data_IF_167552302420
#
_entry.id   IF_167552302420
#
_cell.length_a   1.000
_cell.length_b   1.000
_cell.length_c   1.000
_cell.angle_alpha   90.00
_cell.angle_beta   90.00
_cell.angle_gamma   90.00
#
_symmetry.space_group_name_H-M   'P 1'
#
loop_
_entity.id
_entity.type
_entity.pdbx_description
1 polymer ?
#
# COMPACT_ATOMS: atom_id res chain seq x y z
N UNK A 1 -7.83 -2.97 26.18
CA UNK A 1 -7.59 -3.67 24.98
C UNK A 1 -8.67 -4.15 24.70
N UNK A 2 -9.59 -4.89 24.67
CA UNK A 2 -10.49 -5.96 24.37
C UNK A 2 -11.59 -4.79 24.18
N UNK A 3 -12.09 -3.94 24.99
CA UNK A 3 -12.96 -3.07 24.62
C UNK A 3 -13.11 -2.34 24.03
N UNK A 4 -11.85 -1.40 23.53
CA UNK A 4 -11.49 -0.52 22.60
C UNK A 4 -12.04 -0.94 20.69
N UNK A 5 -11.30 -2.50 21.01
CA UNK A 5 -11.02 -3.41 19.29
C UNK A 5 -12.83 -3.07 19.16
N UNK A 6 -13.32 -3.52 20.11
CA UNK A 6 -15.21 -3.90 19.88
C UNK A 6 -15.69 -2.64 19.33
N UNK A 7 -15.92 -1.41 20.08
CA UNK A 7 -16.14 -0.13 19.88
C UNK A 7 -15.33 0.17 18.78
N UNK A 8 -13.99 -0.43 17.91
CA UNK A 8 -13.99 0.13 17.02
C UNK A 8 -14.35 -0.71 15.38
N UNK A 9 -14.83 -1.71 15.90
CA UNK A 9 -15.62 -2.81 14.82
C UNK A 9 -16.89 -2.35 14.55
N UNK A 10 -17.69 -1.63 15.65
CA UNK A 10 -19.28 -1.35 15.45
C UNK A 10 -18.88 0.18 14.92
N UNK A 11 -18.11 0.77 15.21
CA UNK A 11 -17.97 2.20 14.45
C UNK A 11 -18.02 2.07 13.09
N UNK A 12 -17.18 1.25 12.82
CA UNK A 12 -16.82 1.12 11.10
C UNK A 12 -18.06 0.41 10.37
N UNK A 13 -19.14 -0.92 10.78
CA UNK A 13 -19.55 -1.45 10.48
C UNK A 13 -20.65 -0.24 10.12
N UNK A 14 -21.19 0.31 11.54
CA UNK A 14 -22.60 1.35 11.28
C UNK A 14 -22.34 2.66 10.27
N UNK A 15 -21.20 2.62 10.30
CA UNK A 15 -20.81 3.63 9.39
C UNK A 15 -20.72 3.26 7.80
N UNK A 16 -20.38 2.23 7.45
CA UNK A 16 -20.48 1.48 6.09
C UNK A 16 -21.87 1.24 5.97
N UNK A 17 -22.63 0.58 6.95
CA UNK A 17 -24.04 0.18 7.21
C UNK A 17 -24.89 1.74 6.33
N UNK A 18 -24.29 3.12 7.02
CA UNK A 18 -24.78 4.33 7.20
C UNK A 18 -24.43 4.65 5.51
N UNK A 19 -23.59 4.59 5.05
CA UNK A 19 -22.84 5.16 3.39
C UNK A 19 -23.94 4.13 2.18
N UNK A 20 -23.89 2.57 2.86
CA UNK A 20 -24.40 2.21 1.50
C UNK A 20 -25.73 2.28 1.57
N UNK A 21 -26.48 2.44 2.54
CA UNK A 21 -27.85 3.08 2.16
C UNK A 21 -28.23 4.44 1.68
N UNK A 22 -27.15 5.23 1.86
CA UNK A 22 -27.49 6.56 1.85
C UNK A 22 -26.76 6.42 -0.14
N UNK A 23 -26.28 5.70 -0.36
CA UNK A 23 -25.57 5.78 -1.74
C UNK A 23 -26.27 4.92 -2.54
N UNK A 24 -26.63 3.61 -2.57
CA UNK A 24 -27.08 2.66 -2.62
C UNK A 24 -28.46 2.12 -2.76
N UNK A 25 -29.02 2.67 -1.68
CA UNK A 25 -30.08 1.85 -1.15
C UNK A 25 -30.22 0.27 -0.41
N UNK A 26 -28.90 -0.08 -0.11
CA UNK A 26 -28.38 -1.48 0.25
C UNK A 26 -28.07 -1.34 1.75
N UNK A 27 -28.87 -2.18 2.82
CA UNK A 27 -28.65 -2.63 4.12
C UNK A 27 -27.38 -3.47 4.24
N UNK A 28 -26.30 -3.80 4.74
CA UNK A 28 -25.80 -4.76 5.16
C UNK A 28 -26.57 -6.06 5.80
N UNK A 29 -26.35 -7.03 4.84
CA UNK A 29 -27.23 -8.10 5.22
C UNK A 29 -26.59 -9.43 5.82
N UNK A 30 -25.03 -9.16 5.88
CA UNK A 30 -23.98 -9.76 6.81
C UNK A 30 -23.52 -9.95 8.07
N UNK A 31 -24.06 -11.31 8.21
CA UNK A 31 -23.87 -10.94 9.97
C UNK A 31 -22.68 -11.82 10.40
N UNK A 32 -21.74 -12.10 9.26
CA UNK A 32 -20.41 -13.02 9.69
C UNK A 32 -19.18 -11.94 9.96
N UNK A 33 -18.94 -11.91 11.07
CA UNK A 33 -18.00 -11.19 11.29
C UNK A 33 -16.56 -12.19 11.46
N UNK A 34 -15.01 -11.71 10.96
CA UNK A 34 -14.20 -12.78 10.68
C UNK A 34 -13.13 -11.67 11.50
N UNK A 35 -12.82 -12.29 12.73
CA UNK A 35 -11.90 -11.31 13.36
C UNK A 35 -10.71 -12.04 13.18
N UNK A 36 -9.69 -11.38 12.83
CA UNK A 36 -8.28 -12.28 12.77
C UNK A 36 -7.21 -11.34 13.37
N UNK A 37 -6.12 -11.56 13.31
CA UNK A 37 -5.11 -11.19 14.21
C UNK A 37 -4.37 -10.81 12.77
N UNK A 38 -3.48 -9.62 12.15
CA UNK A 38 -2.73 -9.54 11.19
C UNK A 38 -1.11 -9.77 11.88
N UNK A 39 -0.39 -9.98 10.99
CA UNK A 39 1.12 -10.76 11.19
C UNK A 39 1.29 -12.01 10.54
N UNK A 40 2.95 -11.69 10.65
CA UNK A 40 3.06 -13.20 9.81
C UNK A 40 4.11 -13.77 10.71
N UNK A 41 4.29 -15.19 9.72
CA UNK A 41 5.29 -16.16 10.79
C UNK A 41 6.78 -15.56 10.79
N UNK A 42 7.82 -15.27 11.16
CA UNK A 42 9.44 -14.77 10.77
C UNK A 42 10.07 -16.67 10.21
N UNK A 43 9.30 -17.65 10.52
CA UNK A 43 10.33 -18.57 9.78
C UNK A 43 8.85 -19.76 9.27
N UNK A 44 8.81 -19.53 7.85
CA UNK A 44 7.83 -19.52 6.72
C UNK A 44 7.92 -21.44 6.26
N UNK A 45 9.32 -20.92 6.20
CA UNK A 45 9.97 -22.40 5.76
C UNK A 45 10.28 -23.39 7.05
N UNK A 46 9.92 -24.01 7.50
CA UNK A 46 10.59 -25.31 8.28
C UNK A 46 10.55 -26.51 8.17
N UNK A 47 11.62 -26.89 8.20
CA UNK A 47 11.70 -28.94 7.60
C UNK A 47 11.71 -28.86 6.62
N UNK A 48 9.97 -29.94 6.24
CA UNK A 48 10.03 -29.93 4.53
C UNK A 48 8.69 -28.89 4.24
N UNK A 49 8.04 -28.50 5.59
CA UNK A 49 6.98 -26.98 5.15
C UNK A 49 7.12 -26.16 5.05
N UNK A 50 6.82 -25.49 3.41
CA UNK A 50 6.59 -23.92 3.32
C UNK A 50 5.31 -23.23 3.39
N UNK A 51 5.15 -22.52 4.47
CA UNK A 51 3.77 -22.41 4.38
C UNK A 51 3.56 -20.59 3.40
N UNK A 52 2.68 -20.82 2.13
CA UNK A 52 2.95 -19.51 1.14
C UNK A 52 1.16 -19.03 1.46
N UNK A 53 1.56 -17.58 0.78
CA UNK A 53 0.28 -16.60 1.19
C UNK A 53 -0.46 -16.45 2.72
N UNK A 54 -1.43 -17.00 2.94
CA UNK A 54 -2.08 -16.44 3.97
C UNK A 54 -1.41 -17.80 5.29
N UNK A 55 -1.18 -18.80 4.73
CA UNK A 55 -0.57 -19.42 5.34
C UNK A 55 0.98 -19.29 5.80
N UNK A 56 1.63 -17.88 5.49
CA UNK A 56 2.68 -17.42 5.85
C UNK A 56 2.28 -16.19 7.03
N UNK A 57 1.43 -15.54 6.46
CA UNK A 57 1.11 -14.38 7.19
C UNK A 57 -0.03 -13.76 6.51
N UNK A 58 -1.13 -12.38 7.03
CA UNK A 58 -1.48 -11.56 6.33
C UNK A 58 -1.52 -10.08 7.21
N UNK A 59 -1.38 -8.94 6.40
CA UNK A 59 -1.49 -7.82 7.42
C UNK A 59 -2.48 -7.01 7.05
N UNK A 60 -2.95 -6.49 5.83
CA UNK A 60 -4.02 -5.78 5.34
C UNK A 60 -4.46 -6.32 3.96
N UNK A 61 -5.58 -6.15 3.45
CA UNK A 61 -6.11 -6.42 2.16
C UNK A 61 -5.92 -5.01 1.02
N UNK A 62 -4.86 -4.03 1.94
CA UNK A 62 -4.07 -2.81 0.97
C UNK A 62 -3.30 -3.19 -0.26
N UNK A 63 -3.25 -2.27 -1.58
CA UNK A 63 -2.93 -2.43 -2.64
C UNK A 63 -2.62 -4.47 -3.03
N UNK A 64 -3.79 -5.14 -2.80
CA UNK A 64 -3.77 -6.70 -3.11
C UNK A 64 -2.28 -7.12 -2.52
N UNK A 65 -1.85 -7.17 -1.61
CA UNK A 65 -0.21 -7.60 -0.78
C UNK A 65 -0.14 -9.15 -0.78
N UNK A 66 -1.73 -9.43 -0.35
CA UNK A 66 -1.44 -11.11 -0.43
C UNK A 66 -1.46 -12.03 -1.73
N UNK A 67 -2.21 -11.21 -3.04
CA UNK A 67 -1.43 -11.56 -3.83
C UNK A 67 0.00 -12.07 -4.67
N UNK A 68 0.34 -10.88 -4.08
CA UNK A 68 1.58 -10.34 -4.53
C UNK A 68 2.51 -11.40 -3.56
N UNK A 69 2.52 -11.46 -2.12
CA UNK A 69 3.46 -12.18 -1.59
C UNK A 69 3.42 -13.83 -1.69
N UNK A 70 2.10 -14.24 -2.45
CA UNK A 70 2.22 -15.47 -3.00
C UNK A 70 2.94 -15.62 -4.01
N UNK A 71 3.03 -14.95 -5.20
CA UNK A 71 4.04 -14.86 -6.63
C UNK A 71 5.77 -14.74 -6.09
N UNK A 72 5.60 -13.82 -5.09
CA UNK A 72 7.08 -13.40 -4.86
C UNK A 72 8.00 -14.75 -3.97
N UNK A 73 6.97 -15.44 -2.91
CA UNK A 73 6.85 -16.81 -2.68
C UNK A 73 7.32 -18.01 -3.48
N UNK A 74 6.54 -17.98 -4.21
CA UNK A 74 6.51 -18.99 -5.23
C UNK A 74 7.77 -18.85 -6.01
N UNK A 75 8.35 -17.43 -6.38
CA UNK A 75 9.06 -17.72 -7.41
C UNK A 75 10.52 -17.35 -6.33
N UNK A 76 10.83 -17.00 -5.44
CA UNK A 76 11.89 -16.78 -4.12
C UNK A 76 11.91 -18.65 -4.11
N UNK A 77 11.08 -19.24 -3.50
CA UNK A 77 11.51 -20.88 -3.65
C UNK A 77 11.67 -21.44 -4.89
N UNK A 78 11.41 -21.31 -6.05
CA UNK A 78 11.82 -21.78 -6.84
C UNK A 78 12.90 -21.48 -7.25
N UNK A 79 13.86 -20.14 -7.61
CA UNK A 79 15.50 -19.65 -7.67
C UNK A 79 15.79 -20.51 -6.97
N UNK A 80 15.77 -20.59 -5.27
CA UNK A 80 16.66 -20.93 -4.44
C UNK A 80 16.77 -22.24 -4.51
N UNK A 81 15.60 -23.15 -4.91
CA UNK A 81 15.52 -24.38 -5.73
C UNK A 81 16.67 -24.95 -6.51
N UNK A 82 16.52 -24.20 -7.44
CA UNK A 82 17.57 -24.19 -8.71
C UNK A 82 18.64 -24.39 -8.82
N UNK A 83 19.05 -23.33 -7.94
CA UNK A 83 20.44 -22.87 -7.62
C UNK A 83 21.36 -23.65 -6.68
N UNK A 84 20.99 -23.90 -5.71
CA UNK A 84 21.49 -24.48 -4.09
C UNK A 84 21.27 -26.01 -4.04
N UNK A 85 22.27 -26.35 -3.34
CA UNK A 85 22.06 -28.12 -2.89
C UNK A 85 22.08 -28.08 -1.65
N UNK A 86 21.92 -27.66 -1.16
CA UNK A 86 21.64 -27.50 0.44
C UNK A 86 20.65 -27.35 1.13
N UNK A 87 19.29 -27.68 1.77
CA UNK A 87 18.40 -27.29 1.89
C UNK A 87 18.03 -26.14 3.30
N UNK A 88 19.24 -26.55 3.72
CA UNK A 88 19.35 -25.91 5.37
C UNK A 88 19.63 -24.35 5.08
N UNK A 89 20.47 -24.27 4.04
CA UNK A 89 21.23 -22.66 3.93
C UNK A 89 19.88 -22.02 3.19
N UNK A 90 19.32 -22.90 1.76
CA UNK A 90 18.28 -22.58 1.12
C UNK A 90 16.88 -21.87 2.38
N UNK A 91 16.66 -22.93 3.54
CA UNK A 91 15.58 -22.41 4.48
C UNK A 91 16.13 -20.86 4.99
N UNK A 92 16.98 -21.34 5.44
CA UNK A 92 17.73 -19.79 5.76
C UNK A 92 17.67 -18.60 5.18
N UNK A 93 18.25 -18.47 4.41
CA UNK A 93 17.89 -17.82 2.92
C UNK A 93 16.35 -16.90 2.42
N UNK A 94 15.41 -17.96 2.96
CA UNK A 94 14.18 -18.21 2.80
C UNK A 94 13.76 -17.19 3.66
N UNK A 95 13.68 -17.49 4.23
CA UNK A 95 12.98 -17.35 6.07
C UNK A 95 13.58 -15.53 5.88
N UNK A 96 14.69 -15.27 6.01
CA UNK A 96 15.36 -13.82 5.94
C UNK A 96 14.68 -13.42 4.82
N UNK A 97 14.69 -13.72 3.26
CA UNK A 97 13.99 -12.96 2.52
C UNK A 97 12.77 -12.52 3.03
N UNK A 98 11.50 -13.40 3.49
CA UNK A 98 10.27 -13.73 3.75
C UNK A 98 10.50 -11.99 4.88
N UNK A 99 11.23 -12.39 6.02
CA UNK A 99 11.40 -11.18 7.50
C UNK A 99 11.26 -9.79 6.59
N UNK A 100 12.20 -10.00 5.52
CA UNK A 100 12.56 -8.12 5.02
C UNK A 100 11.13 -8.02 3.88
N UNK A 101 10.43 -8.88 3.33
CA UNK A 101 9.34 -8.76 2.35
C UNK A 101 8.47 -8.52 3.59
N UNK A 102 8.04 -9.08 4.20
CA UNK A 102 6.70 -8.21 5.96
C UNK A 102 7.16 -7.39 5.98
N UNK A 103 8.47 -6.55 6.37
CA UNK A 103 8.90 -5.23 7.39
C UNK A 103 8.61 -4.77 5.77
N UNK A 104 9.13 -4.63 4.58
CA UNK A 104 8.51 -4.03 3.52
C UNK A 104 7.21 -3.32 3.51
N UNK A 105 6.49 -4.69 3.71
CA UNK A 105 4.89 -4.07 2.87
C UNK A 105 4.26 -3.55 4.77
N UNK A 106 4.82 -4.15 5.68
CA UNK A 106 4.11 -3.20 7.13
C UNK A 106 4.46 -1.99 6.94
N UNK A 107 5.52 -1.58 6.43
CA UNK A 107 6.51 -0.11 6.38
C UNK A 107 5.58 1.02 5.77
N UNK A 108 5.30 0.18 3.94
CA UNK A 108 4.71 0.68 3.14
C UNK A 108 3.13 0.99 3.15
N UNK A 109 2.54 -0.25 3.90
CA UNK A 109 1.05 -0.23 4.54
C UNK A 109 0.77 1.23 5.56
N UNK A 110 1.91 1.33 6.64
CA UNK A 110 2.03 1.93 7.36
C UNK A 110 2.30 3.36 7.12
N UNK A 111 3.00 3.51 5.96
CA UNK A 111 3.13 4.77 5.19
C UNK A 111 1.08 5.64 4.67
N UNK A 112 0.13 4.90 3.95
CA UNK A 112 -0.58 4.93 3.78
C UNK A 112 -1.76 5.43 4.78
N UNK A 113 -1.28 5.19 6.11
CA UNK A 113 -1.65 5.90 7.20
C UNK A 113 -1.05 7.07 7.99
N UNK A 114 0.14 7.57 7.16
CA UNK A 114 0.40 9.04 7.40
C UNK A 114 -0.25 9.99 6.76
N UNK A 115 -1.24 10.50 8.02
CA UNK A 115 -1.78 11.27 7.61
C UNK A 115 -2.01 12.12 8.68
N UNK A 116 -2.47 13.74 8.69
CA UNK A 116 -2.35 14.56 9.65
C UNK A 116 -3.91 14.52 10.34
N UNK A 117 -4.38 13.63 10.38
CA UNK A 117 -6.40 13.29 10.47
C UNK A 117 -5.69 13.34 12.15
N UNK A 118 -6.97 13.84 12.05
CA UNK A 118 -7.44 14.04 14.33
C UNK A 118 -9.06 13.59 14.08
N UNK A 119 -9.44 13.37 13.44
CA UNK A 119 -11.32 13.06 13.50
C UNK A 119 -11.52 12.45 13.94
N UNK A 120 -10.91 11.36 14.50
CA UNK A 120 -11.00 9.89 15.36
C UNK A 120 -9.95 9.58 16.51
N UNK A 121 -10.60 8.93 17.03
CA UNK A 121 -9.50 7.95 18.05
C UNK A 121 -8.61 7.21 16.85
N UNK A 122 -9.09 6.89 15.95
CA UNK A 122 -7.89 5.84 15.16
C UNK A 122 -7.02 6.34 14.14
N UNK A 123 -7.75 7.80 13.89
CA UNK A 123 -6.28 8.74 12.82
C UNK A 123 -5.24 9.09 14.12
N UNK A 124 -5.72 9.76 15.20
CA UNK A 124 -5.09 10.00 16.01
C UNK A 124 -4.02 8.92 16.51
N UNK A 125 -4.80 7.39 16.73
CA UNK A 125 -3.30 6.82 17.44
C UNK A 125 -2.43 6.84 15.47
N UNK A 126 -3.03 6.19 14.77
CA UNK A 126 -1.94 6.17 13.48
C UNK A 126 -1.18 7.87 13.46
N UNK A 127 -1.62 8.44 13.72
CA UNK A 127 -0.68 10.15 13.45
C UNK A 127 0.66 9.86 14.27
N UNK A 128 0.42 9.24 15.37
CA UNK A 128 0.99 9.30 17.39
C UNK A 128 1.99 8.12 16.65
N UNK A 129 1.83 7.11 16.02
CA UNK A 129 2.46 5.65 16.17
C UNK A 129 2.65 5.23 14.97
N UNK A 130 3.73 5.91 14.24
CA UNK A 130 4.27 5.75 13.29
C UNK A 130 5.64 5.00 13.59
N UNK A 131 5.62 3.70 12.53
CA UNK A 131 6.95 3.00 12.42
C UNK A 131 8.10 4.34 12.44
N UNK A 132 9.19 3.49 13.34
CA UNK A 132 10.46 4.18 12.88
C UNK A 132 10.78 4.66 11.31
N UNK A 133 10.80 3.66 10.61
CA UNK A 133 10.95 3.72 9.07
C UNK A 133 9.83 4.95 8.28
N UNK A 134 8.80 5.21 8.39
CA UNK A 134 7.72 6.07 8.52
C UNK A 134 8.17 7.57 8.98
N UNK A 135 8.69 7.47 9.80
CA UNK A 135 8.71 8.75 10.56
C UNK A 135 10.23 9.26 10.14
N UNK A 136 11.13 8.54 9.54
CA UNK A 136 12.39 9.13 8.93
C UNK A 136 11.83 8.92 7.72
N UNK A 137 11.51 8.81 7.23
CA UNK A 137 11.23 9.33 5.54
C UNK A 137 9.97 10.07 5.57
N UNK A 138 9.16 10.42 6.43
CA UNK A 138 8.54 11.63 6.49
C UNK A 138 9.29 12.79 6.27
N UNK A 139 10.52 12.94 6.95
CA UNK A 139 11.08 13.64 7.19
C UNK A 139 11.97 14.46 6.36
N UNK A 140 12.75 13.29 5.47
CA UNK A 140 13.07 12.77 4.36
C UNK A 140 12.24 13.66 2.80
N UNK A 141 11.27 13.33 3.03
CA UNK A 141 10.16 13.64 1.77
C UNK A 141 10.64 15.03 2.18
N UNK A 142 10.19 15.52 3.59
CA UNK A 142 10.06 17.21 3.49
C UNK A 142 11.52 18.22 2.73
N UNK A 143 13.07 17.02 2.91
CA UNK A 143 13.94 17.77 2.58
C UNK A 143 14.10 17.30 0.85
N UNK A 144 14.00 15.92 0.38
CA UNK A 144 14.28 16.03 -0.73
C UNK A 144 12.84 15.78 -1.47
N UNK A 145 13.17 15.36 -3.21
CA UNK A 145 11.80 14.67 -3.70
C UNK A 145 12.84 13.75 -3.47
N UNK A 146 11.77 12.33 -3.94
CA UNK A 146 11.94 10.98 -3.92
C UNK A 146 12.83 10.44 -5.22
N UNK A 147 13.83 10.19 -5.09
CA UNK A 147 14.70 9.41 -6.54
C UNK A 147 14.67 8.03 -5.76
N UNK A 148 15.40 6.94 -6.97
CA UNK A 148 16.09 5.63 -6.78
C UNK A 148 17.00 5.68 -5.33
N UNK A 149 17.77 6.90 -5.18
CA UNK A 149 18.56 6.27 -3.97
C UNK A 149 17.98 6.47 -2.53
N UNK A 150 16.75 7.69 -2.59
CA UNK A 150 16.15 7.37 -1.39
C UNK A 150 15.07 6.31 -1.11
N UNK A 151 14.55 6.12 -1.93
CA UNK A 151 13.33 4.73 -1.67
C UNK A 151 14.26 3.18 -1.89
N UNK A 152 15.44 3.29 -2.85
CA UNK A 152 15.77 1.76 -3.43
C UNK A 152 16.87 1.42 -2.52
N UNK A 153 18.10 1.53 -1.64
CA UNK A 153 18.46 1.00 -0.59
C UNK A 153 18.09 -0.14 0.03
N UNK A 154 17.17 -0.03 0.90
CA UNK A 154 16.30 -0.75 1.99
C UNK A 154 15.27 -0.80 1.10
N UNK A 155 14.15 -0.91 0.59
CA UNK A 155 12.72 -1.38 0.22
C UNK A 155 12.78 -1.87 -1.36
N UNK A 156 12.60 -2.76 -1.36
CA UNK A 156 12.77 -3.93 -2.71
C UNK A 156 11.21 -4.49 -2.94
N UNK A 157 10.16 -4.13 -2.78
CA UNK A 157 9.00 -5.12 -2.95
C UNK A 157 8.40 -3.92 -3.68
N UNK A 158 8.27 -2.65 -3.16
CA UNK A 158 7.26 -1.79 -4.14
C UNK A 158 8.39 -0.70 -4.74
N UNK A 159 8.40 -0.39 -6.37
CA UNK A 159 8.88 0.46 -6.79
C UNK A 159 8.73 1.95 -6.59
N UNK A 160 9.16 2.73 -7.00
CA UNK A 160 9.53 4.13 -6.49
C UNK A 160 8.14 5.17 -7.35
N UNK A 161 7.81 4.48 -8.10
CA UNK A 161 6.35 4.90 -8.70
C UNK A 161 5.03 4.65 -7.37
N UNK A 162 4.96 4.06 -6.77
CA UNK A 162 4.13 3.39 -5.82
C UNK A 162 4.77 4.63 -4.71
N UNK A 163 5.56 4.70 -4.20
CA UNK A 163 5.80 5.48 -3.25
C UNK A 163 5.85 7.09 -3.39
N UNK A 164 6.04 7.46 -4.82
CA UNK A 164 5.82 8.86 -5.36
C UNK A 164 4.17 8.92 -5.30
N UNK A 165 3.60 8.17 -6.16
CA UNK A 165 2.02 8.34 -6.15
C UNK A 165 1.30 8.50 -4.30
N UNK A 166 1.61 7.79 -3.18
CA UNK A 166 1.51 7.58 -2.07
C UNK A 166 1.28 8.76 -1.42
N UNK A 167 2.93 9.26 -1.24
CA UNK A 167 3.26 10.87 -0.95
C UNK A 167 2.88 12.07 -1.62
N UNK A 168 2.54 11.62 -2.57
CA UNK A 168 1.55 12.82 -3.67
C UNK A 168 0.76 12.93 -3.17
N UNK A 169 -0.44 11.66 -3.08
CA UNK A 169 -1.91 11.86 -2.26
C UNK A 169 -1.54 12.48 -0.94
N UNK A 170 -0.41 12.06 0.22
CA UNK A 170 -0.27 12.44 1.11
C UNK A 170 0.08 13.76 1.56
N UNK A 171 0.77 14.52 0.13
CA UNK A 171 0.90 15.71 0.50
C UNK A 171 2.31 15.99 1.31
N UNK A 172 3.12 15.17 1.41
CA UNK A 172 4.27 14.84 1.86
C UNK A 172 5.35 15.79 1.28
N UNK A 173 5.38 16.04 0.11
CA UNK A 173 6.20 16.63 -1.15
C UNK A 173 6.11 18.03 -0.65
N UNK A 174 7.11 18.76 -0.58
CA UNK A 174 7.21 20.53 -0.74
C UNK A 174 7.35 20.71 -2.10
N UNK A 175 6.18 21.48 -3.02
CA UNK A 175 6.19 21.97 -3.94
C UNK A 175 7.62 22.69 -4.49
N UNK A 176 8.14 23.09 -3.81
CA UNK A 176 9.35 24.07 -4.25
C UNK A 176 10.36 23.28 -4.30
N UNK A 177 11.16 22.32 -3.09
CA UNK A 177 11.55 21.40 -3.28
C UNK A 177 11.49 20.22 -4.24
N UNK A 178 10.17 19.70 -5.28
CA UNK A 178 9.67 19.27 -6.28
C UNK A 178 10.68 20.20 -7.87
N UNK A 179 9.92 21.25 -7.51
CA UNK A 179 10.04 22.05 -8.67
C UNK A 179 11.65 22.13 -8.56
N UNK A 180 12.15 22.45 -7.58
CA UNK A 180 14.31 22.80 -7.56
C UNK A 180 14.69 21.44 -8.30
N UNK A 181 13.59 19.65 -7.78
CA UNK A 181 14.56 18.75 -7.97
C UNK A 181 14.17 18.28 -9.78
N UNK A 182 13.02 18.85 -10.03
CA UNK A 182 12.88 18.91 -11.59
C UNK A 182 14.10 19.68 -12.51
N UNK A 183 14.24 20.99 -11.86
CA UNK A 183 14.79 22.17 -12.29
C UNK A 183 16.41 21.73 -12.62
N UNK A 184 17.13 21.00 -11.89
CA UNK A 184 18.36 20.39 -11.69
C UNK A 184 18.86 19.12 -12.57
N UNK A 185 17.70 18.85 -13.39
CA UNK A 185 17.84 17.51 -14.30
C UNK A 185 18.01 18.31 -15.44
N UNK A 186 18.62 17.44 -16.69
CA UNK A 186 19.17 18.19 -17.82
C UNK A 186 18.33 18.73 -18.53
N UNK A 187 17.23 17.85 -18.67
CA UNK A 187 16.18 18.03 -19.37
C UNK A 187 14.21 18.65 -17.79
N UNK A 188 15.00 18.68 -17.05
CA UNK A 188 14.04 19.33 -16.36
C UNK A 188 13.18 20.61 -16.50
N UNK A 189 13.63 21.65 -16.96
CA UNK A 189 12.90 22.55 -17.65
C UNK A 189 11.67 21.81 -18.61
N UNK A 190 12.48 20.80 -19.52
CA UNK A 190 10.96 20.95 -20.64
C UNK A 190 10.16 19.49 -19.92
N UNK A 191 10.64 18.74 -19.18
CA UNK A 191 9.83 17.75 -18.54
C UNK A 191 8.54 18.42 -17.42
N UNK A 192 8.62 19.94 -17.04
CA UNK A 192 8.23 20.77 -16.07
C UNK A 192 7.11 21.38 -16.72
N UNK A 193 7.28 21.91 -17.72
CA UNK A 193 6.45 22.05 -19.09
C UNK A 193 5.98 21.37 -19.41
N UNK A 194 5.99 20.28 -20.38
CA UNK A 194 5.34 19.07 -20.64
C UNK A 194 4.25 18.49 -19.60
N UNK A 195 5.15 18.38 -18.57
CA UNK A 195 4.24 18.16 -17.45
C UNK A 195 3.01 19.25 -17.17
N UNK A 196 3.28 20.24 -17.08
CA UNK A 196 2.06 21.21 -17.44
C UNK A 196 1.09 21.20 -18.45
N UNK A 197 1.97 21.09 -19.58
CA UNK A 197 0.31 20.66 -20.68
C UNK A 197 -0.17 19.45 -20.62
N UNK A 198 0.65 18.46 -20.19
CA UNK A 198 -0.50 17.43 -20.00
C UNK A 198 -1.64 17.47 -19.02
N UNK A 199 -1.00 18.34 -17.75
CA UNK A 199 -2.21 18.37 -16.64
C UNK A 199 -3.34 19.37 -17.76
N UNK A 200 -2.65 20.05 -18.22
CA UNK A 200 -4.18 21.11 -18.84
C UNK A 200 -4.97 20.02 -19.85
N UNK A 201 -4.41 19.40 -20.53
CA UNK A 201 -4.87 18.59 -21.25
C UNK A 201 -5.88 17.61 -20.87
N UNK A 202 -5.51 16.90 -19.31
CA UNK A 202 -6.28 15.83 -18.31
C UNK A 202 -7.49 16.67 -18.01
N UNK A 203 -7.06 18.20 -17.28
CA UNK A 203 -8.24 19.00 -16.98
C UNK A 203 -9.00 19.41 -17.89
N UNK A 204 -9.37 19.18 -19.33
CA UNK A 204 -9.77 19.41 -20.25
C UNK A 204 -10.51 18.59 -20.54
N UNK A 205 -9.80 17.44 -20.92
CA UNK A 205 -10.21 15.77 -21.20
C UNK A 205 -11.52 15.31 -20.11
N UNK A 206 -11.00 15.47 -18.69
CA UNK A 206 -12.11 15.68 -18.04
C UNK A 206 -13.35 16.14 -18.09
N UNK A 207 -13.21 17.49 -18.04
CA UNK A 207 -14.72 17.87 -18.24
C UNK A 207 -15.26 17.68 -19.47
N UNK A 208 -14.42 16.76 -21.08
CA UNK A 208 -15.11 16.39 -21.56
C UNK A 208 -16.03 14.51 -21.87
N UNK A 209 -15.95 14.19 -20.48
CA UNK A 209 -16.09 12.73 -20.25
C UNK A 209 -17.40 12.97 -19.49
N UNK A 210 -18.19 12.83 -20.04
CA UNK A 210 -19.66 12.37 -19.49
C UNK A 210 -19.85 11.38 -18.35
N UNK A 211 -19.80 11.64 -17.12
CA UNK A 211 -19.55 10.44 -16.09
C UNK A 211 -20.80 9.94 -15.96
N UNK A 212 -20.56 8.24 -16.39
CA UNK A 212 -21.30 7.44 -16.56
C UNK A 212 -21.41 6.49 -15.44
N UNK A 213 -22.75 6.56 -14.60
CA UNK A 213 -22.99 5.58 -13.31
C UNK A 213 -22.55 4.09 -13.33
N UNK A 214 -21.79 3.59 -12.10
CA UNK A 214 -21.17 2.36 -12.19
C UNK A 214 -22.95 1.11 -12.69
N UNK A 215 -23.73 1.57 -12.23
CA UNK A 215 -24.99 0.76 -12.50
C UNK A 215 -24.60 0.43 -13.99
N UNK A 216 -24.71 1.60 -14.74
CA UNK A 216 -24.74 1.70 -16.41
C UNK A 216 -23.44 0.67 -17.06
N UNK A 217 -22.28 0.88 -16.29
CA UNK A 217 -21.73 0.13 -16.65
C UNK A 217 -21.38 -1.20 -16.50
N UNK A 218 -21.93 -1.59 -15.29
CA UNK A 218 -22.38 -3.49 -14.89
C UNK A 218 -23.54 -3.71 -15.97
N UNK A 219 -24.31 -2.75 -16.55
CA UNK A 219 -25.42 -3.50 -17.32
C UNK A 219 -24.85 -3.19 -18.77
N UNK A 220 -24.12 -2.97 -18.92
CA UNK A 220 -23.03 -2.77 -20.28
C UNK A 220 -22.94 -4.41 -20.20
N UNK A 221 -21.69 -4.85 -19.29
CA UNK A 221 -20.65 -5.76 -19.19
C UNK A 221 -21.59 -7.16 -19.04
N UNK A 222 -22.98 -6.52 -18.21
CA UNK A 222 -23.70 -8.09 -17.93
C UNK A 222 -24.60 -8.55 -19.34
N UNK A 223 -25.13 -7.89 -19.91
CA UNK A 223 -25.95 -7.58 -21.28
C UNK A 223 -24.92 -7.97 -22.13
N UNK A 224 -23.84 -8.49 -22.28
CA UNK A 224 -22.77 -9.34 -23.05
C UNK A 224 -23.04 -10.43 -23.45
#
# INVERSE_FOLDING_TARGET
HRHYRRQRQMCIRDRYDKWLREKFNVGLETDRIISYKPGYYEDYWIGNCLAIGLSSGFIEPLEATGIQIIIQQIQEFMIINSTLKNLEYNRMIANKGNRTLYTDIIDFVALHYCTNRTDSAFWNYMTYNKTNWVRDFEEKCKEEFLDTRTCYKEKTFWGLDSFIQVCYGLKMFDRESVKNFLLSKIDGKDIFNQAQGDHEFLENEKKKIKQISHKKVLDLIMNK
#
